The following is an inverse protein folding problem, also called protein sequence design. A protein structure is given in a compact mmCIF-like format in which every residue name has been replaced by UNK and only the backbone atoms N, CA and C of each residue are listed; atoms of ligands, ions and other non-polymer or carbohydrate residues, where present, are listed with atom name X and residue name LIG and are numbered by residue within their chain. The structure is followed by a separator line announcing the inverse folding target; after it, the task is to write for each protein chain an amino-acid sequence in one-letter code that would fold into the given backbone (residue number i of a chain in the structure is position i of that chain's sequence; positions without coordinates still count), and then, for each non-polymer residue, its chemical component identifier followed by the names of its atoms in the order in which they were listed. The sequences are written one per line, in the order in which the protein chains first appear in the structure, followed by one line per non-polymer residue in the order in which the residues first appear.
data_IF_416870239462
#
_entry.id   IF_416870239462
#
_cell.length_a   1.000
_cell.length_b   1.000
_cell.length_c   1.000
_cell.angle_alpha   90.00
_cell.angle_beta   90.00
_cell.angle_gamma   90.00
#
_symmetry.space_group_name_H-M   'P 1'
#
loop_
_entity.id
_entity.type
_entity.pdbx_description
1 polymer ?
#
# COMPACT_ATOMS: atom_id res chain seq x y z
N UNK A 1 -18.59 12.42 -3.39
CA UNK A 1 -18.97 13.09 -5.21
C UNK A 1 -18.76 12.23 -5.77
N UNK A 2 -19.03 11.19 -7.00
CA UNK A 2 -18.16 10.67 -7.83
C UNK A 2 -17.99 11.89 -9.31
N UNK A 3 -16.93 12.26 -9.67
CA UNK A 3 -16.77 12.80 -11.02
C UNK A 3 -16.76 11.75 -12.35
N UNK A 4 -17.10 12.11 -12.67
CA UNK A 4 -17.68 11.43 -14.54
C UNK A 4 -16.46 11.06 -14.90
N UNK A 5 -16.15 9.59 -14.78
CA UNK A 5 -14.94 8.87 -15.71
C UNK A 5 -14.87 7.69 -15.24
N UNK A 6 -15.70 6.57 -14.51
CA UNK A 6 -15.31 5.31 -14.11
C UNK A 6 -14.46 4.82 -13.40
N UNK A 7 -13.90 5.78 -13.04
CA UNK A 7 -12.14 5.55 -12.05
C UNK A 7 -12.55 5.06 -10.64
N UNK A 8 -12.19 4.18 -10.21
CA UNK A 8 -12.19 4.03 -8.46
C UNK A 8 -11.29 4.71 -7.75
N UNK A 9 -12.27 5.20 -6.94
CA UNK A 9 -11.17 5.75 -5.62
C UNK A 9 -11.17 4.72 -5.03
N UNK A 10 -9.88 4.30 -4.93
CA UNK A 10 -8.99 3.31 -3.98
C UNK A 10 -8.68 3.94 -2.82
N UNK A 11 -8.83 3.71 -1.55
CA UNK A 11 -8.53 4.42 -0.34
C UNK A 11 -7.18 3.42 0.57
N UNK A 12 -6.53 4.16 0.96
CA UNK A 12 -5.33 2.95 1.83
C UNK A 12 -4.88 3.28 3.07
N UNK A 13 -4.85 2.94 3.56
CA UNK A 13 -4.40 2.60 5.27
C UNK A 13 -4.70 3.41 6.90
N UNK A 14 -4.88 2.97 7.54
CA UNK A 14 -5.18 3.41 8.80
C UNK A 14 -3.71 3.03 9.66
N UNK A 15 -3.42 4.66 10.09
CA UNK A 15 -2.25 4.56 11.34
C UNK A 15 -2.70 5.29 12.30
N UNK A 16 -3.03 4.40 13.27
CA UNK A 16 -3.71 4.56 15.11
C UNK A 16 -2.67 5.33 15.15
N UNK A 17 -2.11 6.54 15.67
CA UNK A 17 -1.28 7.20 16.93
C UNK A 17 -1.49 6.98 18.13
N UNK A 18 -0.85 5.90 18.33
CA UNK A 18 -1.18 4.83 19.76
C UNK A 18 -0.13 4.68 20.42
N UNK A 19 -0.10 4.27 21.54
CA UNK A 19 0.91 3.85 22.42
C UNK A 19 2.00 2.71 21.84
N UNK A 20 3.48 2.62 22.38
CA UNK A 20 4.15 1.67 21.64
C UNK A 20 3.96 0.28 21.17
N UNK A 21 2.84 -0.24 20.99
CA UNK A 21 2.37 -1.44 20.58
C UNK A 21 1.65 -1.56 19.03
N UNK A 22 1.35 -0.27 18.41
CA UNK A 22 0.56 -0.29 17.60
C UNK A 22 1.14 0.99 16.46
N UNK A 23 2.57 1.48 17.59
CA UNK A 23 2.96 2.96 16.42
C UNK A 23 3.45 2.64 14.86
N UNK A 24 4.18 0.89 15.10
CA UNK A 24 5.11 0.42 14.40
C UNK A 24 3.84 -0.36 12.98
N UNK A 25 2.50 -0.77 13.28
CA UNK A 25 2.03 -1.53 11.95
C UNK A 25 0.53 -0.76 11.57
N UNK A 26 0.78 -0.96 10.17
CA UNK A 26 -0.08 -0.24 9.18
C UNK A 26 -1.78 -1.23 9.04
N UNK A 27 -2.70 -0.87 9.45
CA UNK A 27 -3.96 -1.68 9.17
C UNK A 27 -4.72 -1.46 7.89
N UNK A 28 -5.76 -1.87 6.84
CA UNK A 28 -5.79 -1.91 5.87
C UNK A 28 -5.55 -1.74 4.87
N UNK A 29 -4.08 -1.71 4.56
CA UNK A 29 -3.53 -1.35 2.90
C UNK A 29 -3.88 -1.75 2.23
N UNK A 30 -4.30 -0.93 0.43
CA UNK A 30 -4.77 -1.52 -0.58
C UNK A 30 -6.39 -2.17 -0.22
N UNK A 31 -6.64 -1.56 0.66
CA UNK A 31 -8.20 -2.01 1.12
C UNK A 31 -9.13 -0.74 0.76
N UNK A 32 -10.40 -0.83 0.44
CA UNK A 32 -11.09 -0.34 0.31
C UNK A 32 -11.93 0.02 1.46
N UNK A 33 -12.32 0.86 2.37
CA UNK A 33 -13.04 1.23 3.57
C UNK A 33 -13.61 2.31 3.81
N UNK A 34 -14.49 2.56 4.73
CA UNK A 34 -15.47 3.41 5.02
C UNK A 34 -15.37 3.45 6.67
N UNK A 35 -15.13 4.38 7.19
CA UNK A 35 -15.34 4.52 8.77
C UNK A 35 -16.41 5.96 8.85
N UNK A 36 -16.95 5.61 9.97
CA UNK A 36 -17.89 6.95 10.59
C UNK A 36 -17.67 6.36 12.11
N UNK A 37 -17.49 7.79 12.83
CA UNK A 37 -17.87 7.99 14.07
C UNK A 37 -18.55 9.05 14.89
N UNK A 38 -19.51 8.77 15.76
CA UNK A 38 -20.24 9.79 16.07
C UNK A 38 -20.22 9.14 17.80
N UNK A 39 -21.30 10.43 18.89
CA UNK A 39 -21.19 10.56 20.24
C UNK A 39 -22.64 10.10 20.12
N UNK A 40 -23.23 9.50 21.33
CA UNK A 40 -24.07 9.93 21.89
C UNK A 40 -24.50 9.06 22.75
N UNK A 41 -25.91 8.76 23.09
CA UNK A 41 -26.63 7.84 23.73
C UNK A 41 -27.95 7.44 23.30
N UNK A 42 -28.10 6.46 22.52
CA UNK A 42 -29.73 6.14 21.99
C UNK A 42 -29.95 6.62 20.67
N UNK A 43 -29.48 5.85 19.61
CA UNK A 43 -29.79 6.49 18.07
C UNK A 43 -31.61 5.69 17.94
N UNK A 44 -31.97 6.95 17.50
CA UNK A 44 -33.58 5.92 17.23
C UNK A 44 -33.83 5.69 16.14
N UNK A 45 -32.33 6.07 14.98
CA UNK A 45 -32.23 5.56 13.73
C UNK A 45 -31.01 5.29 13.89
N UNK A 46 -30.76 4.08 12.88
CA UNK A 46 -29.82 3.52 12.80
C UNK A 46 -28.49 4.81 12.31
N UNK A 47 -27.23 4.42 12.10
CA UNK A 47 -25.96 4.88 11.45
C UNK A 47 -26.13 4.12 9.83
N UNK A 48 -26.94 4.73 8.84
CA UNK A 48 -26.41 4.67 8.08
C UNK A 48 -25.31 4.86 6.61
N UNK A 49 -24.24 3.67 6.15
CA UNK A 49 -23.27 3.72 6.20
C UNK A 49 -23.90 3.11 4.15
N UNK A 50 -23.41 3.98 3.23
CA UNK A 50 -23.64 3.29 2.23
C UNK A 50 -22.25 2.39 1.41
N UNK A 51 -22.65 1.24 0.84
CA UNK A 51 -21.77 0.28 -0.08
C UNK A 51 -21.76 0.19 -1.03
N UNK A 52 -20.62 0.63 -1.87
CA UNK A 52 -20.78 0.76 -3.14
C UNK A 52 -21.21 -0.38 -4.02
N UNK A 53 -21.94 -0.43 -5.18
CA UNK A 53 -22.37 -1.77 -6.05
C UNK A 53 -21.00 -2.42 -6.59
N UNK A 54 -20.12 -1.38 -6.53
CA UNK A 54 -18.48 -2.50 -7.13
C UNK A 54 -17.86 -3.30 -5.94
N UNK A 55 -18.46 -2.85 -4.77
CA UNK A 55 -18.08 -4.02 -3.73
C UNK A 55 -18.62 -5.00 -3.46
N UNK A 56 -18.51 -6.39 -3.31
CA UNK A 56 -18.46 -7.69 -3.18
C UNK A 56 -19.49 -7.62 -1.71
N UNK A 57 -20.87 -7.93 -1.60
CA UNK A 57 -21.23 -7.71 -0.04
C UNK A 57 -20.46 -8.74 0.55
N UNK A 58 -20.38 -9.96 0.35
CA UNK A 58 -19.78 -11.46 0.62
C UNK A 58 -18.12 -11.19 0.91
N UNK A 59 -17.73 -10.13 0.83
CA UNK A 59 -16.16 -9.26 1.06
C UNK A 59 -16.64 -8.59 2.55
N UNK A 60 -17.62 -7.71 2.78
CA UNK A 60 -17.85 -6.90 3.20
C UNK A 60 -17.18 -7.64 5.03
N UNK A 61 -16.38 -7.05 5.13
CA UNK A 61 -16.40 -6.78 7.00
C UNK A 61 -16.44 -5.18 8.01
N UNK A 62 -17.49 -5.64 8.80
CA UNK A 62 -18.06 -4.64 9.89
C UNK A 62 -17.03 -4.65 10.86
N UNK A 63 -16.42 -3.86 11.66
CA UNK A 63 -16.13 -3.65 12.41
C UNK A 63 -16.86 -2.35 13.80
N UNK A 64 -17.11 -2.45 14.90
CA UNK A 64 -18.44 -1.29 15.34
C UNK A 64 -16.97 -1.25 16.85
N UNK A 65 -17.85 -0.40 17.30
CA UNK A 65 -17.57 -0.81 18.91
C UNK A 65 -17.76 -1.75 20.03
N UNK A 66 -19.00 -2.35 19.43
CA UNK A 66 -19.45 -3.86 19.89
C UNK A 66 -18.63 -4.55 19.84
N UNK A 67 -18.67 -4.92 18.40
CA UNK A 67 -18.61 -6.50 17.75
C UNK A 67 -17.39 -6.44 16.23
N UNK A 68 -17.29 -7.78 15.97
CA UNK A 68 -16.68 -7.63 14.68
C UNK A 68 -17.92 -8.59 13.91
N UNK A 69 -18.51 -8.18 12.84
CA UNK A 69 -18.85 -8.68 11.88
C UNK A 69 -18.59 -9.16 10.61
N UNK A 70 -18.22 -10.62 10.59
CA UNK A 70 -17.75 -10.88 9.19
C UNK A 70 -18.81 -11.29 7.66
N UNK A 71 -18.71 -11.55 6.89
CA UNK A 71 -19.48 -11.55 5.77
C UNK A 71 -20.90 -12.55 5.76
N UNK A 72 -20.81 -13.45 6.44
CA UNK A 72 -21.14 -14.79 6.68
C UNK A 72 -22.03 -14.04 8.31
N UNK A 73 -21.74 -13.36 8.87
CA UNK A 73 -22.71 -13.24 9.96
C UNK A 73 -23.44 -11.75 9.73
N UNK A 74 -23.55 -11.18 8.68
CA UNK A 74 -24.37 -9.98 7.98
C UNK A 74 -25.73 -10.32 7.36
N UNK A 75 -26.66 -10.21 8.72
CA UNK A 75 -27.98 -10.34 8.47
C UNK A 75 -28.70 -9.16 7.30
N UNK A 76 -29.87 -9.68 6.39
CA UNK A 76 -30.00 -8.45 5.91
C UNK A 76 -31.79 -8.10 6.36
N UNK A 77 -31.74 -9.01 7.47
CA UNK A 77 -33.40 -9.04 8.34
C UNK A 77 -32.64 -7.99 9.68
N UNK A 78 -33.74 -7.34 10.23
CA UNK A 78 -33.46 -6.86 11.82
C UNK A 78 -33.49 -7.46 12.76
N UNK A 79 -33.15 -7.94 13.72
CA UNK A 79 -33.23 -8.87 14.57
C UNK A 79 -33.79 -8.02 16.19
N UNK A 80 -33.53 -7.02 16.39
CA UNK A 80 -34.11 -6.07 17.17
C UNK A 80 -33.14 -5.91 18.18
N UNK A 81 -31.71 -6.45 17.81
CA UNK A 81 -30.48 -7.15 19.23
C UNK A 81 -29.48 -5.79 19.08
N UNK A 82 -29.08 -5.76 20.83
CA UNK A 82 -28.34 -4.89 21.26
C UNK A 82 -26.68 -4.67 20.25
N UNK A 83 -26.26 -3.27 19.73
CA UNK A 83 -25.48 -2.95 18.40
C UNK A 83 -25.44 -4.00 17.27
N UNK A 84 -26.93 -4.02 16.75
CA UNK A 84 -27.21 -4.66 15.71
C UNK A 84 -26.41 -4.25 14.35
N UNK A 85 -25.89 -4.77 13.35
CA UNK A 85 -25.65 -4.77 11.98
C UNK A 85 -26.52 -5.27 11.02
N UNK A 86 -27.04 -4.67 10.45
CA UNK A 86 -27.62 -4.83 8.99
C UNK A 86 -27.71 -4.75 7.68
N UNK A 87 -27.70 -5.36 6.63
CA UNK A 87 -27.14 -5.21 5.71
C UNK A 87 -28.53 -4.91 4.64
N UNK A 88 -28.79 -4.04 3.70
CA UNK A 88 -29.87 -4.01 3.60
C UNK A 88 -29.72 -3.17 1.49
N UNK A 89 -30.33 -3.66 0.57
CA UNK A 89 -29.97 -3.08 -0.80
C UNK A 89 -30.30 -1.74 -0.60
N UNK A 90 -30.00 -0.94 -1.17
CA UNK A 90 -30.38 0.85 -1.45
C UNK A 90 -31.03 0.64 -2.85
N UNK A 91 -31.95 1.65 -2.80
CA UNK A 91 -33.19 1.91 -3.66
C UNK A 91 -32.97 1.37 -4.80
N UNK A 92 -33.68 0.65 -5.11
CA UNK A 92 -33.26 -0.20 -6.66
C UNK A 92 -32.36 -1.03 -6.97
N UNK A 93 -32.58 -2.17 -7.86
CA UNK A 93 -31.79 -3.04 -7.91
C UNK A 93 -30.05 -2.92 -8.44
N UNK A 94 -29.48 -1.66 -8.34
CA UNK A 94 -28.34 -0.94 -9.53
C UNK A 94 -27.80 -0.49 -8.64
N UNK A 95 -28.36 0.15 -7.24
CA UNK A 95 -27.80 1.23 -6.46
C UNK A 95 -26.54 0.92 -5.19
N UNK A 96 -26.70 -0.01 -5.16
CA UNK A 96 -25.50 -0.77 -4.46
C UNK A 96 -26.27 -0.90 -3.05
N UNK A 97 -25.47 -1.37 -1.52
CA UNK A 97 -26.13 -1.71 -0.02
C UNK A 97 -26.29 -0.45 0.59
N UNK A 98 -26.87 -0.95 1.86
CA UNK A 98 -26.60 0.23 3.33
C UNK A 98 -26.87 -0.61 3.99
N UNK A 99 -25.43 -0.19 4.77
CA UNK A 99 -24.93 -1.04 6.03
C UNK A 99 -25.75 0.20 7.38
N UNK A 100 -26.53 -0.61 7.83
CA UNK A 100 -27.25 -0.37 8.94
C UNK A 100 -26.48 -0.24 10.44
N UNK A 101 -26.11 0.38 10.99
CA UNK A 101 -25.88 0.28 12.34
C UNK A 101 -26.40 0.71 13.58
N UNK A 102 -27.39 -0.07 14.27
CA UNK A 102 -27.70 0.46 15.42
C UNK A 102 -26.59 0.73 16.54
N UNK A 103 -27.30 1.30 17.22
CA UNK A 103 -26.63 1.66 18.66
C UNK A 103 -27.37 1.79 20.13
N UNK A 104 -27.10 0.48 20.13
CA UNK A 104 -28.46 0.22 21.04
C UNK A 104 -27.80 0.31 22.65
N UNK A 105 -29.19 0.54 23.84
CA UNK A 105 -28.50 0.83 24.99
C UNK A 105 -27.91 -0.26 25.49
N UNK A 106 -26.20 0.17 25.89
CA UNK A 106 -25.82 -0.54 27.16
C UNK A 106 -25.41 0.22 28.36
N UNK A 107 -25.41 -0.48 29.21
CA UNK A 107 -25.68 -0.29 30.91
C UNK A 107 -24.53 0.89 30.87
N UNK A 108 -23.26 1.00 30.54
CA UNK A 108 -22.11 1.49 30.33
C UNK A 108 -22.32 2.57 29.39
N UNK A 109 -23.33 3.13 28.70
CA UNK A 109 -23.23 4.30 28.10
C UNK A 109 -24.08 5.69 28.40
N UNK A 110 -23.06 6.52 28.05
CA UNK A 110 -24.04 8.01 28.17
C UNK A 110 -24.21 8.98 27.00
N UNK A 111 -24.20 9.78 27.11
CA UNK A 111 -24.24 10.47 26.26
C UNK A 111 -23.01 11.37 25.61
N UNK A 112 -22.12 11.09 25.82
CA UNK A 112 -20.95 11.37 25.70
C UNK A 112 -20.35 10.08 25.26
N UNK A 113 -20.70 8.60 25.44
CA UNK A 113 -20.21 7.72 24.68
C UNK A 113 -20.08 7.83 23.30
N UNK A 114 -18.41 7.26 22.69
CA UNK A 114 -17.95 7.11 21.58
C UNK A 114 -18.23 5.68 20.47
N UNK A 115 -18.77 5.57 19.44
CA UNK A 115 -19.31 4.86 18.79
C UNK A 115 -18.33 4.97 17.49
N UNK A 116 -18.59 3.57 16.78
CA UNK A 116 -17.38 3.78 15.18
C UNK A 116 -18.14 2.35 14.37
N UNK A 117 -18.45 2.85 13.07
CA UNK A 117 -17.96 1.23 12.38
C UNK A 117 -17.19 1.70 11.21
N UNK A 118 -16.17 0.56 11.25
CA UNK A 118 -15.40 0.81 10.07
C UNK A 118 -16.02 -0.54 9.24
N UNK A 119 -16.05 0.08 7.97
CA UNK A 119 -16.41 -1.02 6.74
C UNK A 119 -15.48 -1.27 6.28
N UNK A 120 -14.88 -3.15 6.17
CA UNK A 120 -13.71 -3.11 5.12
C UNK A 120 -14.02 -4.05 3.61
N UNK A 121 -13.60 -3.90 2.94
CA UNK A 121 -14.08 -4.80 1.36
C UNK A 121 -12.92 -5.78 1.58
N UNK A 122 -13.34 -6.93 2.61
CA UNK A 122 -12.31 -8.09 2.68
C UNK A 122 -12.22 -8.41 4.35
N UNK A 123 -11.23 -8.56 4.85
CA UNK A 123 -10.78 -9.05 6.38
C UNK A 123 -9.41 -7.69 6.02
N UNK A 124 -9.34 -7.50 4.94
CA UNK A 124 -7.51 -6.84 4.52
C UNK A 124 -6.75 -7.70 4.53
N UNK A 125 -7.25 -9.03 4.85
CA UNK A 125 -5.92 -10.37 5.21
C UNK A 125 -5.20 -10.31 6.28
N UNK A 126 -6.20 -9.62 7.55
CA UNK A 126 -6.43 -9.82 8.93
C UNK A 126 -6.73 -11.23 9.52
N UNK A 127 -6.16 -11.48 10.61
CA UNK A 127 -6.72 -12.65 11.24
C UNK A 127 -7.27 -12.10 11.75
N UNK A 128 -8.62 -13.02 12.96
CA UNK A 128 -9.22 -12.68 14.01
C UNK A 128 -8.89 -11.99 14.85
N UNK A 129 -7.60 -12.15 15.31
CA UNK A 129 -7.21 -11.47 15.91
C UNK A 129 -6.54 -10.19 16.26
N UNK A 130 -6.42 -10.20 14.37
CA UNK A 130 -5.85 -8.71 14.13
C UNK A 130 -6.82 -7.82 14.12
N UNK A 131 -8.08 -8.32 13.15
CA UNK A 131 -8.95 -7.82 13.64
C UNK A 131 -9.58 -7.14 14.93
N UNK A 132 -9.14 -8.07 16.02
CA UNK A 132 -9.51 -7.78 17.72
C UNK A 132 -8.80 -7.11 17.87
N UNK A 133 -7.32 -6.53 17.89
CA UNK A 133 -6.46 -5.70 18.13
C UNK A 133 -6.57 -4.17 17.38
N UNK A 134 -7.13 -4.70 15.98
CA UNK A 134 -7.68 -3.34 15.43
C UNK A 134 -8.58 -2.39 16.03
N UNK A 135 -9.73 -3.37 16.13
CA UNK A 135 -10.98 -2.48 16.81
C UNK A 135 -10.57 -1.92 18.76
N UNK A 136 -9.41 -2.30 19.13
CA UNK A 136 -9.13 -2.21 20.27
C UNK A 136 -7.87 -1.11 20.17
N UNK A 137 -7.53 -0.97 19.11
CA UNK A 137 -6.93 0.67 19.07
C UNK A 137 -7.88 1.99 18.53
N UNK A 138 -8.75 1.35 17.70
CA UNK A 138 -9.64 2.31 17.47
C UNK A 138 -10.37 2.72 18.60
N UNK A 139 -10.84 1.95 19.82
CA UNK A 139 -11.73 2.35 21.30
C UNK A 139 -10.66 3.39 21.91
N UNK A 140 -9.12 2.87 21.74
CA UNK A 140 -7.62 3.76 22.06
C UNK A 140 -8.25 4.93 21.83
N UNK A 141 -7.98 5.32 20.99
CA UNK A 141 -7.95 6.67 19.81
C UNK A 141 -8.95 7.56 20.03
N UNK A 142 -10.29 7.19 19.99
CA UNK A 142 -11.66 8.01 20.24
C UNK A 142 -11.35 8.42 21.72
N UNK A 143 -11.21 7.65 22.72
CA UNK A 143 -10.99 7.83 23.74
C UNK A 143 -10.50 8.76 24.32
N UNK A 144 -9.05 9.03 23.45
CA UNK A 144 -8.40 10.42 23.46
C UNK A 144 -8.96 11.32 23.22
N UNK A 145 -9.61 11.49 21.71
CA UNK A 145 -10.26 12.76 21.59
C UNK A 145 -9.26 12.59 19.91
N UNK A 146 -8.42 11.83 19.71
CA UNK A 146 -7.35 11.31 18.32
C UNK A 146 -8.51 10.83 17.71
N UNK A 147 -8.38 11.13 16.37
CA UNK A 147 -8.57 10.56 14.60
C UNK A 147 -8.18 9.30 15.01
N UNK A 148 -8.81 8.50 14.77
CA UNK A 148 -8.12 7.32 14.74
C UNK A 148 -7.57 7.17 13.02
N UNK A 149 -8.08 7.68 11.95
CA UNK A 149 -7.62 7.46 10.64
C UNK A 149 -6.65 8.64 10.72
N UNK A 150 -5.43 8.12 10.04
CA UNK A 150 -4.84 8.64 9.47
C UNK A 150 -4.10 8.65 8.48
N UNK A 151 -4.17 9.73 7.09
CA UNK A 151 -4.00 9.18 5.93
C UNK A 151 -2.41 9.79 5.44
N UNK A 152 -1.32 8.74 5.76
CA UNK A 152 -0.31 9.20 5.76
C UNK A 152 -0.06 8.86 4.12
N UNK A 153 0.33 10.18 3.20
CA UNK A 153 0.85 9.69 1.73
C UNK A 153 0.80 11.72 1.59
N UNK A 154 1.64 11.96 0.51
CA UNK A 154 1.37 13.18 -0.28
C UNK A 154 0.57 12.62 -1.38
N UNK A 155 -0.33 13.40 -1.34
CA UNK A 155 -1.15 13.09 -2.34
C UNK A 155 -0.80 13.98 -3.91
N UNK A 156 -1.13 13.34 -4.51
CA UNK A 156 -0.34 13.82 -6.41
C UNK A 156 -1.90 13.65 -6.66
N UNK A 157 -1.67 14.15 -8.59
CA UNK A 157 -2.63 14.89 -8.83
C UNK A 157 -3.52 13.68 -9.46
N UNK A 158 -2.68 11.95 -9.43
CA UNK A 158 -3.32 11.12 -9.97
C UNK A 158 -3.46 10.19 -8.26
N UNK A 159 -3.98 10.23 -7.69
CA UNK A 159 -3.90 9.99 -6.28
C UNK A 159 -2.77 9.58 -5.24
N UNK A 160 -3.26 8.93 -4.47
CA UNK A 160 -1.70 8.35 -3.76
C UNK A 160 -0.65 7.47 -4.15
N UNK A 161 0.85 7.61 -4.05
CA UNK A 161 2.02 6.83 -4.36
C UNK A 161 1.70 5.52 -3.87
N UNK A 162 1.68 4.21 -4.62
CA UNK A 162 2.08 3.01 -4.05
C UNK A 162 2.82 2.85 -3.21
N UNK A 163 3.29 2.54 -1.98
CA UNK A 163 3.72 1.98 -1.38
C UNK A 163 3.84 2.63 0.22
N UNK A 164 4.49 1.97 1.44
CA UNK A 164 4.95 1.12 2.31
C UNK A 164 4.39 0.33 2.35
N UNK A 165 5.42 -1.08 3.29
CA UNK A 165 5.32 -2.59 3.15
C UNK A 165 4.33 -3.26 3.18
N UNK A 166 4.49 -4.47 2.26
CA UNK A 166 4.77 -5.84 2.72
C UNK A 166 5.87 -6.19 1.79
N UNK A 167 6.62 -7.31 2.89
CA UNK A 167 8.14 -7.56 1.81
C UNK A 167 7.35 -8.62 0.41
N UNK A 168 7.45 -7.83 -0.62
CA UNK A 168 7.27 -8.38 -1.75
C UNK A 168 8.54 -9.57 -2.01
N UNK A 169 8.50 -10.41 -2.43
CA UNK A 169 9.55 -11.75 -2.35
C UNK A 169 10.35 -11.22 -3.03
N UNK A 170 10.53 -9.94 -3.57
CA UNK A 170 11.97 -9.57 -4.33
C UNK A 170 12.88 -9.41 -3.75
N UNK A 171 14.53 -9.05 -4.27
CA UNK A 171 15.19 -8.78 -3.53
C UNK A 171 15.95 -7.23 -3.33
N UNK A 172 16.35 -6.67 -2.07
CA UNK A 172 16.98 -5.09 -2.33
C UNK A 172 18.55 -5.40 -3.00
N UNK A 173 18.59 -4.23 -3.91
CA UNK A 173 20.31 -4.04 -4.69
C UNK A 173 20.97 -3.41 -4.19
N UNK A 174 21.63 -3.46 -3.10
CA UNK A 174 22.75 -2.70 -2.46
C UNK A 174 23.97 -2.51 -3.06
N UNK A 175 24.61 -1.18 -3.38
CA UNK A 175 25.83 -0.75 -3.60
C UNK A 175 27.02 -1.05 -2.91
N UNK A 176 27.81 -2.28 -3.68
CA UNK A 176 28.67 -2.45 -2.59
C UNK A 176 29.77 -0.75 -2.35
N UNK A 177 29.82 0.25 -2.91
CA UNK A 177 30.67 1.17 -2.62
C UNK A 177 29.76 2.30 -1.53
N UNK A 178 28.61 2.34 -1.49
CA UNK A 178 27.67 3.22 -0.49
C UNK A 178 27.08 2.73 0.62
N UNK A 179 26.29 1.24 0.22
CA UNK A 179 25.80 0.36 0.76
C UNK A 179 24.52 0.76 0.85
N UNK A 180 24.02 1.94 -0.02
CA UNK A 180 22.56 2.06 0.12
C UNK A 180 21.79 1.19 -1.33
N UNK A 181 20.45 1.11 -1.06
CA UNK A 181 20.19 0.58 -1.91
C UNK A 181 19.03 1.13 -3.39
N UNK A 182 19.35 0.59 -4.17
CA UNK A 182 18.68 0.86 -5.65
C UNK A 182 16.93 1.20 -5.44
N UNK A 183 16.68 2.72 -5.53
CA UNK A 183 15.80 3.42 -5.12
C UNK A 183 14.34 3.51 -6.06
N UNK A 184 13.43 3.23 -6.34
CA UNK A 184 12.44 4.56 -7.25
C UNK A 184 12.53 5.78 -6.60
N UNK A 185 12.76 6.55 -7.29
CA UNK A 185 12.56 7.94 -6.27
C UNK A 185 11.07 8.58 -6.01
N UNK A 186 11.70 8.51 -4.62
CA UNK A 186 10.12 9.21 -3.91
C UNK A 186 9.17 7.94 -3.71
N UNK A 187 9.36 6.74 -3.80
CA UNK A 187 7.92 6.08 -4.38
C UNK A 187 7.25 6.09 -5.02
N UNK A 188 7.63 6.87 -5.99
CA UNK A 188 6.54 7.12 -7.29
C UNK A 188 6.81 6.11 -8.47
N UNK A 189 5.38 4.99 -8.53
CA UNK A 189 5.00 4.64 -9.85
C UNK A 189 5.06 4.91 -11.25
N UNK A 190 5.45 6.23 -11.86
CA UNK A 190 4.99 7.01 -12.88
C UNK A 190 6.03 6.76 -13.95
N UNK A 191 5.78 6.23 -15.14
CA UNK A 191 6.96 6.15 -16.38
C UNK A 191 7.78 7.24 -16.29
N UNK A 192 8.95 6.89 -16.42
CA UNK A 192 10.02 7.97 -16.43
C UNK A 192 10.46 8.26 -14.80
N UNK A 193 10.40 7.74 -13.85
CA UNK A 193 10.45 7.82 -12.46
C UNK A 193 11.89 7.15 -12.41
N UNK A 194 12.59 8.42 -11.49
CA UNK A 194 13.94 8.45 -11.83
C UNK A 194 14.34 6.82 -10.57
N UNK A 195 15.74 6.20 -10.86
CA UNK A 195 16.16 5.38 -10.27
C UNK A 195 17.35 5.86 -9.56
N UNK A 196 17.56 6.25 -8.01
CA UNK A 196 18.42 6.50 -7.31
C UNK A 196 18.98 5.53 -6.54
N UNK A 197 20.11 6.24 -5.77
CA UNK A 197 20.55 5.14 -4.09
C UNK A 197 20.16 6.02 -3.11
N UNK A 198 19.51 4.96 -2.21
CA UNK A 198 18.50 5.89 -0.99
C UNK A 198 19.18 4.77 -0.12
N UNK A 199 19.15 5.39 1.25
CA UNK A 199 18.98 4.15 2.20
C UNK A 199 18.51 3.11 2.69
N UNK A 200 18.44 2.07 2.92
CA UNK A 200 17.99 0.78 3.07
C UNK A 200 16.89 1.20 3.86
N UNK A 201 15.39 1.00 3.37
CA UNK A 201 14.17 1.29 4.46
C UNK A 201 13.06 0.07 4.31
N UNK A 202 13.67 -0.53 3.25
CA UNK A 202 12.67 -1.92 2.97
C UNK A 202 11.75 -2.09 2.29
N UNK A 203 11.18 -1.00 1.92
CA UNK A 203 10.15 -0.26 0.81
C UNK A 203 10.06 -1.13 -0.42
N UNK A 204 9.05 -1.16 -1.02
CA UNK A 204 8.75 -1.73 -2.23
C UNK A 204 9.24 -0.92 -3.57
N UNK A 205 9.52 0.52 -3.05
CA UNK A 205 10.92 0.86 -3.82
C UNK A 205 11.69 0.64 -4.14
N UNK A 206 12.30 0.12 -3.27
CA UNK A 206 13.92 -0.83 -2.92
C UNK A 206 13.83 -2.25 -3.05
N UNK A 207 12.39 -3.01 -4.14
CA UNK A 207 12.65 -4.20 -3.82
C UNK A 207 12.37 -4.79 -5.35
N UNK A 208 12.82 -5.49 -6.19
CA UNK A 208 13.49 -5.95 -7.08
C UNK A 208 12.91 -7.54 -7.73
N UNK A 209 12.53 -7.62 -8.58
CA UNK A 209 12.19 -9.10 -9.14
C UNK A 209 13.09 -9.09 -10.45
N UNK A 210 13.52 -10.34 -10.38
CA UNK A 210 14.30 -10.48 -11.90
C UNK A 210 13.83 -11.51 -12.74
N UNK A 211 13.50 -11.23 -14.15
CA UNK A 211 13.02 -12.42 -14.56
C UNK A 211 14.07 -12.97 -15.48
N UNK A 212 14.80 -14.10 -15.80
CA UNK A 212 15.50 -14.48 -16.24
C UNK A 212 15.17 -15.02 -17.66
N UNK A 213 14.15 -14.91 -17.92
CA UNK A 213 13.54 -15.55 -19.06
C UNK A 213 13.25 -14.34 -20.00
N UNK A 214 13.00 -13.34 -19.69
CA UNK A 214 12.73 -12.01 -20.46
C UNK A 214 13.97 -10.94 -20.04
N UNK A 215 14.80 -10.87 -19.22
CA UNK A 215 15.83 -9.93 -18.66
C UNK A 215 14.88 -8.55 -17.61
N UNK A 216 13.82 -8.66 -17.41
CA UNK A 216 13.31 -7.68 -17.12
C UNK A 216 13.69 -7.64 -15.24
N UNK A 217 14.07 -6.57 -15.01
CA UNK A 217 14.53 -6.42 -13.65
C UNK A 217 12.99 -5.09 -13.07
N UNK A 218 11.96 -6.41 -12.28
CA UNK A 218 10.62 -5.28 -11.98
C UNK A 218 10.78 -5.24 -10.58
N UNK A 219 10.12 -3.49 -10.85
CA UNK A 219 10.26 -3.08 -9.71
C UNK A 219 9.16 -3.43 -8.77
N UNK A 220 8.92 -3.97 -7.41
CA UNK A 220 8.14 -4.09 -6.25
C UNK A 220 6.85 -3.24 -6.64
N UNK A 221 7.18 -1.96 -6.33
CA UNK A 221 6.57 -0.40 -6.75
C UNK A 221 6.61 -0.65 -8.31
N UNK A 222 4.78 -0.72 -7.99
CA UNK A 222 4.02 -0.75 -9.61
C UNK A 222 4.07 -1.97 -10.57
N UNK A 223 5.36 -2.68 -10.40
CA UNK A 223 5.34 -3.88 -11.42
C UNK A 223 5.71 -3.15 -12.44
N UNK A 224 6.41 -2.20 -12.43
CA UNK A 224 7.51 -1.82 -14.00
C UNK A 224 8.78 -1.74 -13.63
N UNK A 225 9.35 -1.78 -15.15
CA UNK A 225 10.56 -2.60 -15.15
C UNK A 225 11.59 -1.39 -15.13
N UNK A 226 12.97 -1.89 -14.84
CA UNK A 226 14.45 -0.69 -14.57
C UNK A 226 14.80 -0.69 -16.26
N UNK A 227 14.10 0.98 -16.98
CA UNK A 227 14.63 1.10 -17.91
C UNK A 227 16.11 1.89 -18.46
N UNK A 228 17.07 1.48 -19.47
CA UNK A 228 18.20 2.50 -18.82
C UNK A 228 17.84 3.81 -20.57
N UNK A 229 16.20 3.91 -20.46
CA UNK A 229 16.18 5.01 -21.26
C UNK A 229 16.52 5.19 -22.95
N UNK A 230 17.32 3.82 -23.20
CA UNK A 230 17.79 3.66 -24.47
C UNK A 230 19.01 4.20 -24.49
N UNK A 231 19.73 5.20 -23.83
CA UNK A 231 21.24 5.61 -23.16
C UNK A 231 21.97 4.95 -23.04
N UNK A 232 22.87 4.64 -24.05
CA UNK A 232 24.01 3.53 -23.65
C UNK A 232 24.99 4.33 -23.96
N UNK A 233 25.72 5.42 -22.76
CA UNK A 233 26.46 5.71 -22.73
C UNK A 233 26.84 6.17 -21.35
N UNK A 234 27.77 6.98 -21.01
CA UNK A 234 28.20 7.88 -19.97
C UNK A 234 27.23 8.80 -19.61
N UNK A 235 26.78 8.62 -18.28
CA UNK A 235 25.41 9.28 -17.68
C UNK A 235 24.57 9.37 -18.32
N UNK A 236 23.80 8.09 -18.69
CA UNK A 236 22.63 7.51 -18.88
C UNK A 236 22.10 7.32 -18.19
N UNK A 237 20.44 7.75 -18.36
CA UNK A 237 19.63 7.82 -17.16
C UNK A 237 19.54 5.77 -16.67
N UNK A 238 18.54 6.05 -15.60
CA UNK A 238 17.92 4.61 -14.92
C UNK A 238 16.60 5.01 -14.77
N UNK A 239 15.47 4.59 -15.20
CA UNK A 239 13.92 5.11 -14.68
C UNK A 239 12.91 3.77 -14.28
N UNK A 240 12.27 4.21 -13.74
CA UNK A 240 10.79 2.61 -14.11
C UNK A 240 10.33 3.15 -15.37
N UNK A 241 9.77 2.09 -15.90
CA UNK A 241 8.85 2.19 -17.22
C UNK A 241 7.95 0.79 -17.37
N UNK A 242 6.66 1.25 -18.36
CA UNK A 242 6.36 -0.76 -18.29
C UNK A 242 6.51 -0.94 -18.71
N UNK A 243 6.81 -2.79 -18.12
CA UNK A 243 7.32 -3.66 -18.91
C UNK A 243 6.70 -4.11 -20.69
N UNK A 244 7.29 -3.19 -21.36
CA UNK A 244 7.11 -3.59 -22.48
C UNK A 244 8.35 -4.03 -23.70
N UNK A 245 8.21 -4.74 -24.79
CA UNK A 245 8.89 -5.45 -25.33
C UNK A 245 9.67 -4.91 -26.38
N UNK A 246 10.89 -4.09 -25.12
CA UNK A 246 11.93 -3.37 -25.87
C UNK A 246 13.17 -3.99 -24.84
N UNK A 247 14.78 -3.11 -25.43
CA UNK A 247 15.55 -3.90 -25.25
C UNK A 247 16.18 -3.03 -24.43
N UNK A 248 15.57 -1.98 -24.60
CA UNK A 248 16.13 -0.62 -23.23
C UNK A 248 15.90 -1.14 -22.08
N UNK A 249 14.49 -2.33 -21.62
CA UNK A 249 14.40 -2.64 -20.51
C UNK A 249 14.93 -3.80 -20.05
N UNK A 250 15.80 -4.70 -20.27
CA UNK A 250 16.57 -5.44 -20.66
C UNK A 250 17.60 -5.85 -19.92
N UNK A 251 17.75 -6.81 -18.81
CA UNK A 251 19.10 -6.52 -18.51
C UNK A 251 19.92 -8.23 -17.91
N UNK A 252 20.89 -8.20 -17.96
CA UNK A 252 22.17 -9.17 -17.61
C UNK A 252 22.33 -9.24 -15.95
N UNK A 253 22.23 -10.11 -14.97
CA UNK A 253 22.89 -9.82 -14.10
C UNK A 253 24.39 -10.64 -14.06
N UNK A 254 25.12 -10.35 -14.09
CA UNK A 254 26.67 -11.01 -14.25
C UNK A 254 27.22 -10.82 -13.28
N UNK A 255 27.21 -12.04 -12.31
CA UNK A 255 28.13 -12.39 -10.82
C UNK A 255 29.41 -11.41 -11.68
N UNK A 256 30.12 -10.90 -10.40
CA UNK A 256 31.17 -10.69 -9.95
C UNK A 256 31.82 -10.70 -8.11
N UNK A 257 32.78 -10.62 -8.11
CA UNK A 257 33.53 -11.28 -7.30
C UNK A 257 33.33 -11.18 -6.11
N UNK A 258 31.84 -10.00 -5.85
CA UNK A 258 31.47 -9.76 -4.23
C UNK A 258 30.05 -8.94 -5.13
N UNK A 259 29.42 -9.42 -6.09
CA UNK A 259 27.76 -9.26 -6.31
C UNK A 259 27.37 -9.09 -7.73
N UNK A 260 26.71 -8.63 -8.14
CA UNK A 260 26.33 -8.84 -9.79
C UNK A 260 26.72 -7.36 -10.34
N UNK A 261 27.43 -7.28 -11.01
CA UNK A 261 27.22 -6.18 -12.63
C UNK A 261 25.45 -6.25 -13.11
N UNK A 262 24.85 -5.31 -13.47
CA UNK A 262 23.72 -5.23 -13.99
C UNK A 262 24.00 -4.65 -15.53
N UNK A 263 24.01 -5.46 -16.37
CA UNK A 263 24.61 -4.84 -17.93
C UNK A 263 23.30 -4.88 -18.80
N UNK A 264 23.26 -3.68 -19.22
CA UNK A 264 22.23 -3.79 -20.61
C UNK A 264 22.68 -4.89 -21.64
N UNK A 265 21.18 -5.56 -21.69
CA UNK A 265 21.54 -6.92 -22.89
C UNK A 265 21.78 -6.71 -24.20
N UNK A 266 21.81 -5.53 -24.68
CA UNK A 266 22.08 -4.58 -26.00
C UNK A 266 23.36 -4.18 -25.75
N UNK A 267 23.86 -4.18 -24.58
CA UNK A 267 25.18 -3.31 -25.02
C UNK A 267 25.94 -4.38 -23.11
N UNK A 268 27.23 -4.83 -23.99
CA UNK A 268 28.28 -4.95 -22.96
C UNK A 268 29.09 -4.17 -22.28
N UNK A 269 29.25 -3.13 -23.07
CA UNK A 269 30.13 -2.09 -22.96
C UNK A 269 29.42 -1.00 -21.55
N UNK A 270 28.57 -1.12 -20.65
CA UNK A 270 27.93 -0.33 -19.82
C UNK A 270 27.39 -0.91 -18.71
N UNK A 271 27.21 -0.60 -17.53
CA UNK A 271 26.77 -0.98 -16.63
C UNK A 271 25.94 0.00 -15.89
N UNK A 272 24.93 -0.41 -14.95
CA UNK A 272 24.12 0.33 -13.70
C UNK A 272 25.23 0.52 -12.52
N UNK A 273 25.43 1.85 -12.64
CA UNK A 273 26.30 2.48 -11.88
C UNK A 273 26.14 3.68 -10.85
N UNK A 274 26.12 3.74 -9.40
CA UNK A 274 25.98 4.76 -8.89
C UNK A 274 26.59 6.28 -8.50
N UNK A 275 26.36 7.09 -8.80
CA UNK A 275 26.87 7.95 -8.81
C UNK A 275 27.80 9.00 -8.08
N UNK A 276 27.53 8.66 -6.85
CA UNK A 276 27.84 9.29 -5.58
C UNK A 276 27.86 7.98 -4.21
N UNK A 277 27.74 8.58 -3.34
CA UNK A 277 27.86 7.62 -1.63
C UNK A 277 26.65 8.75 -0.71
N UNK A 278 25.80 9.31 -1.36
CA UNK A 278 25.03 9.95 -0.97
C UNK A 278 23.63 9.48 -1.06
N UNK A 279 22.33 10.12 -0.08
CA UNK A 279 21.38 9.83 -0.32
C UNK A 279 20.86 10.65 -1.31
N UNK A 280 19.81 9.65 -1.91
CA UNK A 280 19.08 10.47 -2.95
C UNK A 280 20.05 10.68 -4.33
N UNK A 281 21.04 10.03 -4.46
CA UNK A 281 22.48 10.42 -5.56
C UNK A 281 21.35 9.75 -6.62
N UNK A 282 21.70 9.96 -8.29
CA UNK A 282 21.28 9.14 -9.02
C UNK A 282 22.05 8.27 -9.51
N UNK A 283 21.72 7.10 -9.70
CA UNK A 283 22.10 5.91 -10.62
C UNK A 283 21.94 6.10 -11.79
N UNK A 284 22.90 5.26 -12.98
CA UNK A 284 22.22 5.77 -14.34
C UNK A 284 23.44 4.62 -14.85
N UNK A 285 23.58 4.80 -16.23
CA UNK A 285 24.71 3.90 -17.17
C UNK A 285 26.12 4.49 -17.20
N UNK A 286 27.46 4.19 -16.62
CA UNK A 286 28.26 3.84 -17.19
C UNK A 286 29.28 3.05 -17.82
N UNK A 287 29.84 3.45 -18.25
CA UNK A 287 31.02 2.30 -18.82
C UNK A 287 31.80 1.67 -17.70
N UNK A 288 31.62 0.39 -18.37
CA UNK A 288 31.85 -0.63 -17.40
C UNK A 288 33.69 -0.80 -16.92
N UNK A 289 33.05 -1.12 -15.72
CA UNK A 289 34.98 -1.14 -15.35
C UNK A 289 34.66 -1.82 -13.72
N UNK A 290 35.58 -1.92 -13.08
CA UNK A 290 36.10 -2.81 -12.05
C UNK A 290 35.52 -2.12 -10.84
N UNK A 291 34.97 -0.77 -10.89
CA UNK A 291 34.50 -0.15 -9.35
C UNK A 291 33.57 -0.25 -9.29
N UNK A 292 33.18 -0.47 -7.40
CA UNK A 292 32.93 -0.72 -6.56
C UNK A 292 30.81 0.02 -6.78
N UNK A 293 30.82 0.90 -7.25
CA UNK A 293 29.94 1.71 -7.88
C UNK A 293 29.24 0.76 -8.85
N UNK A 294 29.65 -0.29 -9.64
CA UNK A 294 28.92 -1.04 -10.37
C UNK A 294 28.91 -2.19 -9.70
N UNK A 295 28.86 -2.60 -8.91
CA UNK A 295 28.62 -3.60 -7.91
C UNK A 295 27.17 -3.88 -7.05
N UNK A 296 26.34 -4.32 -7.37
CA UNK A 296 24.87 -5.04 -6.42
C UNK A 296 25.07 -6.17 -5.70
N UNK A 297 25.33 -6.10 -4.42
CA UNK A 297 25.07 -7.02 -3.77
C UNK A 297 23.38 -7.72 -3.60
N UNK A 298 22.46 -8.93 -3.91
CA UNK A 298 21.41 -9.13 -3.56
C UNK A 298 21.35 -9.23 -2.03
N UNK A 299 20.22 -8.82 -1.31
CA UNK A 299 19.68 -8.93 -0.16
C UNK A 299 18.29 -9.42 -0.15
N UNK A 300 18.08 -10.63 0.02
CA UNK A 300 16.10 -11.09 0.02
C UNK A 300 15.94 -11.06 1.33
#
# INVERSE_FOLDING_TARGET
MPDRAGERMNYHSIRVSLPPLFSEREFLRNTEFSFAAWRGRLSDAPTEIYWPRHLAKEQLTVITDAAIFLPETLSGVPTQQANEVVLMSDRGADSGQRVLVWDDVSADEDSDSLHFALLINGDAGLSSGELADLQAGIHYQLAQGKSPVYLTGSMTHSGYSADKGTAANGFSLINARSGLCLDVAGARSWNGTNVQSYHCNGSNAQRWFYDKNTGYLKSALGNKCLDHGGQLRDNGKAVIWDCVNSDNLRWNLQPDAQGYQLIPRSSAAYALDAYSTEDSSDVGLWSRHQGAQQRWKMQF
#
